data_IF_090163559372
#
_entry.id   IF_090163559372
#
_cell.length_a   1.000
_cell.length_b   1.000
_cell.length_c   1.000
_cell.angle_alpha   90.00
_cell.angle_beta   90.00
_cell.angle_gamma   90.00
#
_symmetry.space_group_name_H-M   'P 1'
#
loop_
_entity.id
_entity.type
_entity.pdbx_description
1 polymer ?
#
# COMPACT_ATOMS: atom_id res chain seq x y z
N UNK A 1 19.76 -16.94 14.95
CA UNK A 1 19.58 -15.60 14.01
C UNK A 1 18.14 -15.43 13.90
N UNK A 2 17.10 -16.24 13.53
CA UNK A 2 15.85 -15.74 13.32
C UNK A 2 15.20 -15.80 14.41
N UNK A 3 15.44 -16.66 15.87
CA UNK A 3 14.54 -16.26 17.03
C UNK A 3 14.54 -14.47 17.63
N UNK A 4 15.63 -13.95 17.28
CA UNK A 4 15.75 -12.48 17.73
C UNK A 4 14.80 -11.64 16.73
N UNK A 5 14.29 -11.96 16.04
CA UNK A 5 13.79 -11.67 14.46
C UNK A 5 12.37 -11.56 14.82
N UNK A 6 11.75 -12.40 14.88
CA UNK A 6 10.40 -12.76 15.92
C UNK A 6 10.22 -12.02 17.04
N UNK A 7 11.19 -11.84 18.07
CA UNK A 7 11.07 -11.08 19.50
C UNK A 7 10.97 -9.92 18.98
N UNK A 8 11.49 -9.08 18.07
CA UNK A 8 11.53 -7.92 17.84
C UNK A 8 10.37 -7.33 17.42
N UNK A 9 9.67 -8.30 15.96
CA UNK A 9 8.54 -7.78 15.27
C UNK A 9 7.20 -7.66 16.73
N UNK A 10 7.26 -9.23 17.15
CA UNK A 10 6.15 -9.38 18.32
C UNK A 10 6.13 -7.82 19.26
N UNK A 11 7.32 -7.24 19.13
CA UNK A 11 7.86 -5.87 20.47
C UNK A 11 7.09 -4.77 19.45
N UNK A 12 7.51 -4.53 17.81
CA UNK A 12 6.77 -3.53 17.87
C UNK A 12 5.57 -3.68 17.38
N UNK A 13 4.78 -4.95 17.15
CA UNK A 13 3.61 -5.39 16.82
C UNK A 13 2.77 -4.66 17.91
N UNK A 14 3.59 -4.77 19.21
CA UNK A 14 2.94 -4.48 21.06
C UNK A 14 2.73 -3.10 20.54
N UNK A 15 3.71 -2.84 20.59
CA UNK A 15 4.06 -1.22 20.49
C UNK A 15 2.79 -0.56 19.47
N UNK A 16 2.86 -0.62 18.02
CA UNK A 16 2.01 0.05 17.16
C UNK A 16 0.56 -0.24 17.74
N UNK A 17 -0.11 -1.84 18.11
CA UNK A 17 -1.09 -1.45 19.09
C UNK A 17 -1.74 -0.72 19.91
N UNK A 18 -0.39 -0.49 20.83
CA UNK A 18 -0.40 -0.09 22.08
C UNK A 18 -0.62 1.79 21.69
N UNK A 19 -0.33 2.42 20.33
CA UNK A 19 0.02 3.27 20.28
C UNK A 19 -1.52 3.83 18.89
N UNK A 20 -2.35 2.97 18.50
CA UNK A 20 -3.63 2.80 18.14
C UNK A 20 -3.21 3.70 16.82
N UNK A 21 -2.05 3.17 16.09
CA UNK A 21 -1.68 3.62 15.17
C UNK A 21 -2.96 3.45 13.69
N UNK A 22 -3.06 2.09 13.54
CA UNK A 22 -4.39 1.97 12.88
C UNK A 22 -6.05 2.58 12.82
N UNK A 23 -5.55 3.31 14.16
CA UNK A 23 -7.13 4.07 14.60
C UNK A 23 -6.93 5.72 14.13
N UNK A 24 -6.25 5.93 13.97
CA UNK A 24 -5.26 7.41 13.02
C UNK A 24 -5.63 7.93 11.97
N UNK A 25 -5.36 6.67 11.08
CA UNK A 25 -5.81 6.34 9.76
C UNK A 25 -6.81 5.50 9.30
N UNK A 26 -7.47 5.73 7.95
CA UNK A 26 -8.13 4.39 7.36
C UNK A 26 -7.04 3.28 6.88
N UNK A 27 -6.84 2.73 7.80
CA UNK A 27 -5.54 1.80 8.00
C UNK A 27 -5.60 0.77 6.71
N UNK A 28 -7.07 0.12 6.71
CA UNK A 28 -6.83 -1.09 5.80
C UNK A 28 -7.12 -0.47 4.25
N UNK A 29 -7.74 1.26 4.20
CA UNK A 29 -7.64 1.55 3.09
C UNK A 29 -5.93 2.28 2.24
N UNK A 30 -5.27 2.78 3.50
CA UNK A 30 -3.73 2.81 3.02
C UNK A 30 -3.09 1.39 2.87
N UNK A 31 -3.04 0.69 3.86
CA UNK A 31 -2.46 -0.66 3.07
C UNK A 31 -2.92 -1.23 1.99
N UNK A 32 -4.37 -1.08 1.56
CA UNK A 32 -4.65 -1.75 0.13
C UNK A 32 -3.93 -1.00 -0.69
N UNK A 33 -3.78 0.45 -0.78
CA UNK A 33 -3.17 1.56 -1.73
C UNK A 33 -1.92 1.31 -2.15
N UNK A 34 -0.51 0.96 -0.55
CA UNK A 34 0.67 0.54 -0.75
C UNK A 34 0.72 -0.69 -1.28
N UNK A 35 0.02 -2.04 -0.99
CA UNK A 35 -0.14 -3.42 -1.47
C UNK A 35 0.24 -3.41 -3.08
N UNK A 36 -1.27 -2.62 -3.63
CA UNK A 36 -1.24 -2.83 -4.88
C UNK A 36 -0.10 -2.12 -5.75
N UNK A 37 -0.18 -0.71 -5.22
CA UNK A 37 1.25 -0.12 -5.94
C UNK A 37 2.21 -0.99 -6.22
N UNK A 38 2.73 -1.17 -4.84
CA UNK A 38 4.19 -2.01 -4.53
C UNK A 38 4.05 -3.54 -5.59
N UNK A 39 2.56 -4.19 -5.37
CA UNK A 39 2.73 -5.75 -6.45
C UNK A 39 2.66 -5.22 -8.20
N UNK A 40 1.85 -4.04 -7.97
CA UNK A 40 1.65 -4.08 -9.78
C UNK A 40 3.13 -3.20 -10.08
N UNK A 41 4.08 -2.67 -9.61
CA UNK A 41 4.95 -1.84 -9.73
C UNK A 41 6.46 -2.94 -10.02
N UNK A 42 6.00 -4.45 -9.18
CA UNK A 42 7.03 -5.15 -9.29
C UNK A 42 6.99 -5.82 -10.57
N UNK A 43 5.68 -5.44 -11.35
CA UNK A 43 4.98 -5.98 -12.26
C UNK A 43 5.55 -5.16 -13.64
N UNK A 44 5.87 -3.85 -13.07
CA UNK A 44 6.25 -2.88 -14.50
C UNK A 44 5.51 -2.18 -14.18
N UNK A 45 4.52 -1.56 -13.69
CA UNK A 45 4.02 -0.43 -13.15
C UNK A 45 4.13 1.33 -12.94
N UNK A 46 4.12 2.10 -13.83
CA UNK A 46 4.86 3.29 -13.74
C UNK A 46 3.77 3.54 -12.56
N UNK A 47 2.89 3.52 -11.82
CA UNK A 47 1.90 4.43 -11.07
C UNK A 47 2.37 4.33 -9.89
N UNK A 48 2.25 5.85 -9.52
CA UNK A 48 2.77 6.16 -7.40
C UNK A 48 1.60 5.58 -6.96
N UNK A 49 1.88 5.92 -5.67
CA UNK A 49 0.70 5.66 -4.66
C UNK A 49 -0.20 6.52 -4.48
N UNK A 50 0.14 7.68 -4.75
CA UNK A 50 -0.67 8.80 -5.14
C UNK A 50 -1.85 8.85 -6.30
N UNK A 51 -1.39 8.23 -7.93
CA UNK A 51 -1.73 8.04 -8.95
C UNK A 51 -2.88 7.05 -8.72
N UNK A 52 -2.40 5.95 -7.87
CA UNK A 52 -3.40 4.61 -7.39
C UNK A 52 -4.39 5.31 -6.61
N UNK A 53 -4.20 6.35 -5.41
CA UNK A 53 -5.12 6.68 -4.50
C UNK A 53 -6.18 7.13 -5.27
N UNK A 54 -5.55 8.18 -6.07
CA UNK A 54 -6.51 9.31 -7.44
C UNK A 54 -7.59 8.29 -7.86
N UNK A 55 -6.66 6.91 -8.56
CA UNK A 55 -7.59 6.31 -9.23
C UNK A 55 -9.00 5.62 -8.71
N UNK A 56 -8.43 4.99 -7.12
CA UNK A 56 -9.68 4.47 -6.63
C UNK A 56 -10.36 5.34 -5.08
N UNK A 57 -10.02 6.46 -5.44
CA UNK A 57 -10.65 7.24 -5.15
C UNK A 57 -12.19 8.41 -5.63
N UNK A 58 -11.13 8.67 -7.15
CA UNK A 58 -11.97 9.63 -7.46
C UNK A 58 -12.06 9.25 -9.42
N UNK A 59 -11.60 8.40 -9.46
CA UNK A 59 -11.93 7.40 -11.08
C UNK A 59 -10.90 8.44 -11.79
N UNK A 60 -9.77 9.27 -11.30
CA UNK A 60 -8.73 9.68 -11.89
C UNK A 60 -7.81 8.90 -12.73
N UNK A 61 -7.25 8.84 -13.74
CA UNK A 61 -6.22 8.20 -14.06
C UNK A 61 -5.19 9.12 -14.30
N UNK A 62 -4.13 8.69 -13.63
CA UNK A 62 -2.68 8.78 -14.38
C UNK A 62 -2.67 10.01 -15.63
N UNK A 63 -2.31 10.93 -15.84
CA UNK A 63 -1.93 11.90 -17.40
C UNK A 63 -0.34 11.28 -17.55
N UNK A 64 -0.54 10.46 -18.69
CA UNK A 64 1.08 10.62 -19.28
C UNK A 64 1.53 9.22 -19.00
N UNK A 65 0.86 8.38 -18.45
CA UNK A 65 1.27 6.44 -18.31
C UNK A 65 0.31 5.71 -19.29
N UNK A 66 0.59 4.89 -19.61
CA UNK A 66 -0.08 3.79 -19.88
C UNK A 66 -1.71 3.43 -19.55
N UNK A 67 -2.31 2.98 -20.38
CA UNK A 67 -3.78 2.76 -19.89
C UNK A 67 -3.44 1.27 -19.11
N UNK A 68 -3.11 0.51 -19.46
CA UNK A 68 -2.29 -0.85 -19.08
C UNK A 68 -2.20 -0.63 -17.66
N UNK A 69 -1.57 0.23 -17.48
CA UNK A 69 -0.81 0.18 -15.58
C UNK A 69 -2.07 0.51 -14.85
N UNK A 70 -3.68 1.17 -15.28
CA UNK A 70 -4.12 1.65 -14.82
C UNK A 70 -5.30 0.51 -14.37
N UNK A 71 -5.08 -0.85 -15.42
CA UNK A 71 -6.00 -1.58 -15.53
C UNK A 71 -4.67 -2.79 -14.88
N UNK A 72 -3.41 -2.57 -14.76
CA UNK A 72 -3.30 -3.97 -13.60
C UNK A 72 -3.67 -3.56 -11.95
N UNK A 73 -4.22 -2.78 -11.63
CA UNK A 73 -5.12 -2.67 -10.25
C UNK A 73 -6.46 -2.70 -10.07
N UNK A 74 -7.22 -2.95 -11.19
CA UNK A 74 -8.13 -3.78 -11.31
C UNK A 74 -8.57 -5.04 -11.93
N UNK A 75 -7.43 -6.10 -11.87
CA UNK A 75 -7.03 -7.73 -11.18
C UNK A 75 -7.01 -8.01 -10.50
#
# INVERSE_FOLDING_TARGET
MEQGVWQEIELLYQKFQKLGISEAVDYDKYYLYSLITHSTAIEGSTLTELDTQLLFDEGVTAKGKPLVHHLMNED
#
